data_IF_772334597404
#
_entry.id   IF_772334597404
#
_cell.length_a   1.000
_cell.length_b   1.000
_cell.length_c   1.000
_cell.angle_alpha   90.00
_cell.angle_beta   90.00
_cell.angle_gamma   90.00
#
_symmetry.space_group_name_H-M   'P 1'
#
loop_
_entity.id
_entity.type
_entity.pdbx_description
1 polymer ?
#
# COMPACT_ATOMS: atom_id res chain seq x y z
N UNK A 1 56.31 -17.92 32.58
CA UNK A 1 54.62 -17.99 32.50
C UNK A 1 54.20 -17.69 31.13
N UNK A 2 53.03 -18.04 30.50
CA UNK A 2 52.67 -17.42 29.36
C UNK A 2 51.53 -16.36 29.37
N UNK A 3 52.38 -15.45 28.39
CA UNK A 3 51.46 -14.57 27.80
C UNK A 3 50.24 -14.35 27.29
N UNK A 4 49.23 -14.62 27.91
CA UNK A 4 48.18 -15.22 26.99
C UNK A 4 47.45 -13.53 25.93
N UNK A 5 47.89 -12.69 25.59
CA UNK A 5 47.10 -11.87 25.10
C UNK A 5 45.97 -12.18 24.31
N UNK A 6 44.49 -12.34 24.79
CA UNK A 6 43.37 -12.24 23.69
C UNK A 6 43.30 -11.49 22.81
N UNK A 7 43.85 -11.48 21.57
CA UNK A 7 43.50 -10.56 20.82
C UNK A 7 42.06 -10.64 20.03
N UNK A 8 41.00 -9.68 20.61
CA UNK A 8 39.48 -9.79 20.03
C UNK A 8 39.94 -9.55 18.39
N UNK A 9 39.66 -10.35 18.04
CA UNK A 9 39.53 -10.07 16.54
C UNK A 9 37.76 -9.49 16.49
N UNK A 10 37.48 -8.48 15.79
CA UNK A 10 36.07 -8.05 16.11
C UNK A 10 36.29 -7.88 13.86
N UNK A 11 35.48 -8.94 13.76
CA UNK A 11 34.83 -9.51 12.71
C UNK A 11 33.89 -8.56 12.11
N UNK A 12 34.66 -8.08 11.53
CA UNK A 12 33.24 -7.13 10.44
C UNK A 12 32.13 -7.87 9.71
N UNK A 13 31.82 -8.16 10.19
CA UNK A 13 29.96 -8.07 10.07
C UNK A 13 29.83 -8.00 8.68
N UNK A 14 30.15 -7.64 7.58
CA UNK A 14 29.06 -7.50 6.14
C UNK A 14 28.18 -7.57 6.37
N UNK A 15 27.21 -6.35 6.93
CA UNK A 15 25.51 -6.67 6.56
C UNK A 15 25.30 -6.10 5.24
N UNK A 16 24.59 -7.07 4.63
CA UNK A 16 24.64 -7.23 3.18
C UNK A 16 23.69 -5.97 3.11
N UNK A 17 23.69 -5.37 1.75
CA UNK A 17 23.06 -3.98 1.19
C UNK A 17 21.61 -4.03 1.31
N UNK A 18 20.26 -4.20 2.15
CA UNK A 18 19.45 -4.50 2.35
C UNK A 18 18.74 -3.72 0.88
N UNK A 19 18.33 -4.45 -0.35
CA UNK A 19 17.59 -3.99 -1.40
C UNK A 19 16.76 -2.69 -1.66
N UNK A 20 17.15 -1.71 -2.88
CA UNK A 20 16.76 -0.97 -3.26
C UNK A 20 15.18 -1.03 -3.13
N UNK A 21 14.74 -0.66 -2.33
CA UNK A 21 13.28 -0.42 -1.96
C UNK A 21 12.28 0.00 -3.21
N UNK A 22 11.61 0.00 -4.00
CA UNK A 22 10.61 0.63 -5.19
C UNK A 22 10.75 2.06 -4.94
N UNK A 23 10.90 2.75 -5.77
CA UNK A 23 10.75 3.89 -6.07
C UNK A 23 9.19 4.26 -5.13
N UNK A 24 8.95 5.05 -4.40
CA UNK A 24 7.85 5.25 -3.71
C UNK A 24 6.63 5.66 -4.03
N UNK A 25 5.70 5.64 -3.81
CA UNK A 25 4.44 6.43 -4.43
C UNK A 25 4.31 7.87 -3.82
N UNK A 26 5.52 7.89 -3.96
CA UNK A 26 6.04 9.71 -3.87
C UNK A 26 5.28 10.20 -5.18
N UNK A 27 5.60 9.84 -6.54
CA UNK A 27 5.01 10.38 -7.63
C UNK A 27 3.78 10.78 -8.78
N UNK A 28 2.95 9.34 -7.81
CA UNK A 28 1.53 9.56 -8.03
C UNK A 28 0.77 11.12 -8.19
N UNK A 29 0.13 11.01 -9.89
CA UNK A 29 -0.74 12.83 -10.01
C UNK A 29 -1.87 12.54 -9.00
N UNK A 30 -2.79 11.42 -8.45
CA UNK A 30 -3.69 11.69 -7.63
C UNK A 30 -3.25 12.36 -6.34
N UNK A 31 -1.76 11.84 -5.79
CA UNK A 31 -1.56 12.20 -4.77
C UNK A 31 -1.03 13.44 -4.53
N UNK A 32 -0.69 14.26 -5.59
CA UNK A 32 -0.11 16.14 -5.90
C UNK A 32 -1.61 16.66 -5.39
N UNK A 33 -2.26 16.34 -6.11
CA UNK A 33 -3.86 17.23 -5.54
C UNK A 33 -4.64 16.66 -4.65
N UNK A 34 -4.55 15.45 -4.00
CA UNK A 34 -5.29 14.89 -3.17
C UNK A 34 -4.63 15.50 -1.78
N UNK A 35 -3.28 15.30 -1.84
CA UNK A 35 -3.02 15.74 -0.27
C UNK A 35 -3.51 17.24 0.14
N UNK A 36 -3.65 18.31 -0.55
CA UNK A 36 -4.47 19.06 -0.70
C UNK A 36 -6.17 19.09 0.15
N UNK A 37 -6.85 18.34 -1.60
CA UNK A 37 -8.18 18.24 -1.50
C UNK A 37 -8.57 17.34 -0.32
N UNK A 38 -7.93 15.93 0.02
CA UNK A 38 -8.25 14.92 1.05
C UNK A 38 -7.01 14.38 1.34
N UNK A 39 -6.54 15.00 2.26
CA UNK A 39 -5.34 15.11 3.30
C UNK A 39 -4.96 13.71 4.33
N UNK A 40 -6.38 13.41 4.78
CA UNK A 40 -6.77 12.25 5.50
C UNK A 40 -6.33 10.58 4.59
N UNK A 41 -7.50 10.91 3.90
CA UNK A 41 -7.09 9.60 2.90
C UNK A 41 -5.56 9.53 2.96
N UNK A 42 -5.21 10.37 2.14
CA UNK A 42 -3.40 10.36 1.51
C UNK A 42 -3.15 9.93 2.74
N UNK A 43 -2.88 10.44 3.75
CA UNK A 43 -2.24 9.96 4.91
C UNK A 43 -2.90 8.57 5.33
N UNK A 44 -3.85 7.98 5.46
CA UNK A 44 -4.07 6.86 5.59
C UNK A 44 -3.50 6.01 4.80
N UNK A 45 -3.82 5.74 3.12
CA UNK A 45 -3.48 5.04 2.18
C UNK A 45 -1.75 5.24 2.56
N UNK A 46 -0.62 6.31 2.68
CA UNK A 46 0.48 6.35 2.83
C UNK A 46 0.91 5.43 4.33
N UNK A 47 -0.08 5.08 4.93
CA UNK A 47 0.46 4.05 6.53
C UNK A 47 -0.12 2.63 6.34
N UNK A 48 -0.84 2.53 5.39
CA UNK A 48 -1.40 1.34 4.83
C UNK A 48 -0.17 0.45 4.22
N UNK A 49 -0.30 -1.17 4.02
CA UNK A 49 0.46 -1.68 3.03
C UNK A 49 0.11 -1.28 1.62
N UNK A 50 -0.82 -1.23 1.19
CA UNK A 50 -0.99 -0.97 0.04
C UNK A 50 -0.49 0.56 -0.54
N UNK A 51 -0.62 1.29 0.43
CA UNK A 51 0.68 2.82 -0.14
C UNK A 51 1.93 2.26 0.58
N UNK A 52 2.56 1.64 1.35
CA UNK A 52 4.01 0.80 1.62
C UNK A 52 4.23 0.01 0.36
N UNK A 53 3.47 -0.78 -0.29
CA UNK A 53 3.82 -1.29 -1.62
C UNK A 53 3.35 -0.34 -2.92
N UNK A 54 3.23 0.45 -2.80
CA UNK A 54 3.33 1.82 -3.74
C UNK A 54 2.31 1.44 -4.77
N UNK A 55 1.06 0.69 -4.79
CA UNK A 55 -0.64 0.91 -5.21
C UNK A 55 -1.11 2.32 -5.09
N UNK A 56 -0.71 2.42 -6.59
CA UNK A 56 -1.55 3.60 -7.05
C UNK A 56 -2.66 3.80 -6.45
N UNK A 57 -3.52 5.03 -6.13
CA UNK A 57 -5.05 5.85 -5.79
C UNK A 57 -5.70 4.52 -7.69
N UNK A 58 -4.98 5.16 -8.33
CA UNK A 58 -5.88 4.56 -9.79
C UNK A 58 -5.73 3.32 -9.97
N UNK A 59 -5.44 2.27 -9.34
CA UNK A 59 -5.63 0.72 -9.17
C UNK A 59 -6.73 0.70 -8.27
N UNK A 60 -7.25 0.86 -7.40
CA UNK A 60 -8.99 1.02 -7.07
C UNK A 60 -9.86 1.62 -7.70
N UNK A 61 -9.33 2.95 -7.63
CA UNK A 61 -10.79 4.30 -8.12
C UNK A 61 -10.91 4.72 -9.65
N UNK A 62 -9.88 4.54 -10.05
CA UNK A 62 -9.15 4.40 -11.57
C UNK A 62 -9.21 6.35 -11.73
N UNK A 63 -9.08 7.11 -12.44
CA UNK A 63 -8.38 8.22 -13.00
C UNK A 63 -9.68 9.40 -13.16
N UNK A 64 -9.53 10.36 -12.54
CA UNK A 64 -10.62 11.79 -12.72
C UNK A 64 -8.83 12.81 -13.41
N UNK A 65 -9.81 13.77 -14.29
CA UNK A 65 -9.26 15.18 -13.87
C UNK A 65 -9.48 16.21 -13.37
N UNK A 66 -10.41 16.46 -12.97
CA UNK A 66 -11.01 17.54 -12.11
C UNK A 66 -11.75 17.01 -11.26
N UNK A 67 -12.47 18.07 -10.47
CA UNK A 67 -13.66 18.07 -9.31
C UNK A 67 -15.04 17.89 -10.45
N UNK A 68 -14.93 18.29 -11.61
CA UNK A 68 -16.64 18.35 -11.73
C UNK A 68 -16.44 16.75 -12.72
N UNK A 69 -15.81 15.63 -12.69
CA UNK A 69 -16.27 14.45 -13.38
C UNK A 69 -15.47 13.31 -12.20
N UNK A 70 -15.65 13.69 -10.90
CA UNK A 70 -15.20 13.15 -9.46
C UNK A 70 -16.63 11.91 -9.63
N UNK A 71 -17.97 12.56 -9.79
CA UNK A 71 -18.96 11.62 -9.91
C UNK A 71 -19.11 10.99 -11.26
N UNK A 72 -18.28 10.63 -11.68
CA UNK A 72 -18.00 9.56 -13.05
C UNK A 72 -17.36 8.11 -12.13
N UNK A 73 -16.44 8.70 -11.17
CA UNK A 73 -15.70 7.35 -10.77
C UNK A 73 -16.75 6.56 -10.20
N UNK A 74 -16.69 4.98 -10.42
CA UNK A 74 -17.43 4.23 -9.43
C UNK A 74 -16.61 4.07 -8.14
N UNK A 75 -17.69 3.60 -7.26
CA UNK A 75 -17.24 3.31 -5.96
C UNK A 75 -16.27 2.03 -5.79
N UNK A 76 -15.57 1.84 -4.86
CA UNK A 76 -14.41 0.80 -5.01
C UNK A 76 -15.61 -0.23 -4.10
N UNK A 77 -15.74 -1.40 -5.05
CA UNK A 77 -16.52 -2.62 -4.42
C UNK A 77 -15.69 -3.77 -4.02
N UNK A 78 -16.26 -4.95 -3.21
CA UNK A 78 -15.45 -5.93 -2.90
C UNK A 78 -15.06 -6.88 -4.58
N UNK A 79 -15.64 -6.35 -5.81
CA UNK A 79 -15.31 -7.11 -7.01
C UNK A 79 -14.14 -6.35 -7.45
N UNK A 80 -13.86 -4.93 -7.06
CA UNK A 80 -12.42 -4.41 -7.01
C UNK A 80 -11.50 -4.94 -6.64
N UNK A 81 -11.39 -5.53 -5.31
CA UNK A 81 -10.67 -6.32 -3.81
C UNK A 81 -10.16 -7.50 -4.97
N UNK A 82 -11.09 -8.38 -5.82
CA UNK A 82 -11.45 -9.48 -6.27
C UNK A 82 -10.60 -9.71 -7.08
N UNK A 83 -9.86 -8.63 -8.00
CA UNK A 83 -8.67 -8.35 -8.90
C UNK A 83 -7.27 -8.77 -8.05
N UNK A 84 -7.30 -8.43 -7.18
CA UNK A 84 -5.92 -9.37 -6.36
C UNK A 84 -6.50 -10.34 -5.83
N UNK A 85 -7.60 -10.43 -4.73
CA UNK A 85 -7.96 -10.90 -3.36
C UNK A 85 -8.95 -11.92 -3.64
N UNK A 86 -9.52 -12.47 -4.63
CA UNK A 86 -10.24 -13.48 -4.90
C UNK A 86 -10.87 -14.03 -4.21
N UNK A 87 -9.77 -14.98 -3.67
CA UNK A 87 -10.29 -16.10 -2.44
C UNK A 87 -11.03 -15.61 -0.98
N UNK A 88 -10.19 -13.85 -0.42
CA UNK A 88 -10.83 -13.01 0.56
C UNK A 88 -12.46 -12.58 0.27
N UNK A 89 -12.47 -12.18 -1.25
CA UNK A 89 -13.78 -11.77 -2.02
C UNK A 89 -14.82 -13.12 -1.68
N UNK A 90 -14.78 -14.35 -2.19
CA UNK A 90 -14.88 -15.61 -1.96
C UNK A 90 -15.50 -16.05 -0.52
N UNK A 91 -14.69 -15.70 0.29
CA UNK A 91 -15.48 -15.88 1.84
C UNK A 91 -15.89 -14.63 2.56
N UNK A 92 -16.00 -13.40 1.90
CA UNK A 92 -16.72 -12.31 2.37
C UNK A 92 -18.08 -12.46 2.32
N UNK A 93 -18.15 -13.53 0.55
CA UNK A 93 -19.30 -13.34 0.13
C UNK A 93 -20.31 -14.30 0.48
N UNK A 94 -19.94 -15.28 0.91
CA UNK A 94 -20.48 -16.20 2.16
C UNK A 94 -21.18 -16.19 3.35
N UNK A 95 -20.54 -14.63 3.69
CA UNK A 95 -21.37 -14.16 5.26
C UNK A 95 -22.17 -13.55 4.86
N UNK A 96 -22.90 -13.19 6.09
CA UNK A 96 -23.99 -12.48 6.64
C UNK A 96 -23.77 -10.66 6.15
N UNK A 97 -23.13 -10.18 6.46
CA UNK A 97 -22.40 -9.00 5.89
C UNK A 97 -22.37 -9.07 4.29
N UNK A 98 -21.73 -9.81 4.12
CA UNK A 98 -22.18 -9.45 2.42
C UNK A 98 -23.50 -9.07 1.83
N UNK A 99 -24.40 -10.15 2.04
CA UNK A 99 -25.72 -10.46 1.93
C UNK A 99 -26.17 -9.04 2.44
N UNK A 100 -26.20 -8.35 3.19
CA UNK A 100 -26.88 -6.87 3.55
C UNK A 100 -26.25 -6.28 2.56
N UNK A 101 -24.96 -6.34 2.12
CA UNK A 101 -24.12 -5.10 1.07
C UNK A 101 -25.09 -5.02 0.34
N UNK A 102 -25.78 -6.21 -0.76
CA UNK A 102 -26.20 -6.64 -2.10
C UNK A 102 -27.84 -6.24 -2.06
N UNK A 103 -28.48 -6.23 -0.59
CA UNK A 103 -30.14 -5.51 -0.53
C UNK A 103 -29.92 -4.09 -1.24
#
# INVERSE_FOLDING_TARGET
MKKTLFALALAAMSVPAMGARPAAAQDSPCVECHAAETPGAVADWKLSRHGQMGLDCSVCHGTHASAADVGELRAVTPDTCGNCHADRVEQYSKGKHAVAWAA
#
